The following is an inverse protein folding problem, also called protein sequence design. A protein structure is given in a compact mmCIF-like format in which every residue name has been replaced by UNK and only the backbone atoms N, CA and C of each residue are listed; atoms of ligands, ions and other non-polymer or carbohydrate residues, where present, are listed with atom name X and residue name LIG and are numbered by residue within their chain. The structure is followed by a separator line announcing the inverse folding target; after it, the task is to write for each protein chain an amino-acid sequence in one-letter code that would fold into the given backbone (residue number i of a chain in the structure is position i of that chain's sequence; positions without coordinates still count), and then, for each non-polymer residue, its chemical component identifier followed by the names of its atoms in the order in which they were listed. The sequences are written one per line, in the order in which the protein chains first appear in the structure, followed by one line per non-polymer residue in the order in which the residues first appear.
data_IF_398849585785
#
_entry.id   IF_398849585785
#
_cell.length_a   1.000
_cell.length_b   1.000
_cell.length_c   1.000
_cell.angle_alpha   90.00
_cell.angle_beta   90.00
_cell.angle_gamma   90.00
#
_symmetry.space_group_name_H-M   'P 1'
#
loop_
_entity.id
_entity.type
_entity.pdbx_description
1 polymer ?
#
# COMPACT_ATOMS: atom_id res chain seq x y z
N UNK A 1 -7.45 9.27 -26.52
CA UNK A 1 -7.71 8.83 -25.33
C UNK A 1 -6.48 8.35 -24.57
N UNK A 2 -6.50 8.58 -23.35
CA UNK A 2 -5.33 7.97 -22.96
C UNK A 2 -5.96 7.08 -21.76
N UNK A 3 -5.67 6.07 -22.04
CA UNK A 3 -6.32 4.66 -21.79
C UNK A 3 -5.72 4.42 -20.07
N UNK A 4 -6.18 4.49 -19.34
CA UNK A 4 -6.18 4.12 -17.83
C UNK A 4 -5.32 2.67 -17.67
N UNK A 5 -4.43 3.15 -16.80
CA UNK A 5 -2.63 1.89 -16.54
C UNK A 5 -3.45 0.69 -16.13
N UNK A 6 -2.67 -0.54 -16.36
CA UNK A 6 -3.48 -1.90 -15.63
C UNK A 6 -3.85 -1.45 -14.31
N UNK A 7 -2.28 -0.74 -13.21
CA UNK A 7 -2.89 -0.36 -11.90
C UNK A 7 -4.02 0.27 -11.50
N UNK A 8 -4.19 1.03 -12.18
CA UNK A 8 -5.67 1.66 -12.05
C UNK A 8 -7.35 0.65 -12.39
N UNK A 9 -6.95 0.06 -13.31
CA UNK A 9 -7.69 -0.85 -14.01
C UNK A 9 -8.38 -1.86 -12.77
N UNK A 10 -6.78 -2.37 -12.25
CA UNK A 10 -6.99 -3.34 -11.27
C UNK A 10 -7.42 -2.76 -10.17
N UNK A 11 -6.76 -1.86 -9.47
CA UNK A 11 -7.31 -1.31 -8.32
C UNK A 11 -8.83 -0.54 -8.09
N UNK A 12 -9.40 -0.18 -9.24
CA UNK A 12 -11.14 -0.22 -9.43
C UNK A 12 -11.81 -1.44 -8.87
N UNK A 13 -11.07 -2.28 -9.51
CA UNK A 13 -12.02 -3.80 -9.78
C UNK A 13 -11.18 -4.64 -8.10
N UNK A 14 -10.25 -4.49 -7.75
CA UNK A 14 -9.82 -5.55 -6.70
C UNK A 14 -10.33 -4.29 -5.05
N UNK A 15 -10.19 -3.26 -5.67
CA UNK A 15 -11.13 -2.43 -4.49
C UNK A 15 -12.75 -2.91 -4.18
N UNK A 16 -13.52 -3.00 -5.25
CA UNK A 16 -14.70 -3.27 -5.13
C UNK A 16 -15.11 -4.28 -4.13
N UNK A 17 -14.00 -5.32 -5.04
CA UNK A 17 -13.79 -6.79 -4.29
C UNK A 17 -13.34 -7.08 -3.01
N UNK A 18 -12.33 -6.31 -2.73
CA UNK A 18 -12.20 -6.56 -1.39
C UNK A 18 -13.12 -5.82 -0.05
N UNK A 19 -13.69 -5.18 -0.33
CA UNK A 19 -15.14 -4.48 0.37
C UNK A 19 -16.40 -5.39 0.49
N UNK A 20 -16.78 -6.20 -0.80
CA UNK A 20 -17.63 -7.30 -0.93
C UNK A 20 -16.95 -8.09 0.33
N UNK A 21 -15.85 -9.02 0.76
CA UNK A 21 -14.99 -9.69 1.07
C UNK A 21 -14.65 -9.18 2.66
N UNK A 22 -14.74 -8.20 2.94
CA UNK A 22 -14.81 -7.40 4.44
C UNK A 22 -13.28 -7.77 4.32
N UNK A 23 -12.56 -7.30 3.32
CA UNK A 23 -10.74 -7.08 2.91
C UNK A 23 -10.73 -5.26 2.92
N UNK A 24 -9.49 -5.10 3.09
CA UNK A 24 -8.99 -4.15 2.82
C UNK A 24 -7.94 -4.06 1.25
N UNK A 25 -8.18 -2.94 0.35
CA UNK A 25 -7.25 -2.98 -0.78
C UNK A 25 -6.29 -2.24 -0.26
N UNK A 26 -4.97 -2.78 -0.18
CA UNK A 26 -3.77 -1.70 0.33
C UNK A 26 -3.08 -1.19 -0.56
N UNK A 27 -2.57 -2.06 -1.99
CA UNK A 27 -1.90 -1.74 -2.88
C UNK A 27 -1.62 -2.54 -3.94
N UNK A 28 -1.75 -1.88 -5.65
CA UNK A 28 -1.40 -2.97 -6.43
C UNK A 28 -0.36 -2.27 -7.46
N UNK A 29 0.24 -3.28 -7.82
CA UNK A 29 1.62 -3.01 -7.91
C UNK A 29 1.85 -3.48 -9.53
N UNK A 30 1.98 -3.40 -10.62
CA UNK A 30 2.35 -3.96 -12.10
C UNK A 30 3.97 -3.22 -12.53
N UNK A 31 4.40 -4.41 -12.30
CA UNK A 31 6.13 -4.41 -12.50
C UNK A 31 6.55 -5.61 -13.59
N UNK A 32 7.05 -5.46 -14.19
CA UNK A 32 8.35 -6.40 -15.03
C UNK A 32 9.98 -6.42 -13.88
N UNK A 33 9.84 -8.12 -13.35
CA UNK A 33 11.10 -8.73 -13.37
C UNK A 33 11.41 -9.71 -13.92
N UNK A 34 12.97 -8.97 -14.40
CA UNK A 34 13.53 -10.51 -15.63
C UNK A 34 12.55 -10.37 -16.52
N UNK A 35 11.88 -11.45 -17.35
CA UNK A 35 11.31 -12.04 -18.63
C UNK A 35 9.29 -11.92 -18.18
N UNK A 36 9.58 -12.14 -16.74
CA UNK A 36 8.06 -11.79 -16.47
C UNK A 36 7.16 -10.81 -15.52
N UNK A 37 5.89 -10.27 -15.98
CA UNK A 37 5.28 -9.18 -15.72
C UNK A 37 4.41 -9.95 -14.13
N UNK A 38 4.70 -8.94 -13.15
CA UNK A 38 3.85 -9.06 -11.99
C UNK A 38 2.49 -8.28 -11.91
N UNK A 39 1.53 -9.01 -11.74
CA UNK A 39 0.44 -7.76 -11.28
C UNK A 39 0.05 -8.47 -9.41
N UNK A 40 0.77 -7.57 -8.55
CA UNK A 40 0.49 -7.73 -7.21
C UNK A 40 -0.49 -7.10 -6.51
N UNK A 41 -1.77 -8.01 -5.57
CA UNK A 41 -1.90 -7.14 -5.28
C UNK A 41 -2.22 -7.42 -3.40
N UNK A 42 -2.25 -6.19 -3.20
CA UNK A 42 -2.17 -6.53 -1.79
C UNK A 42 -3.33 -6.01 -0.62
N UNK A 43 -3.55 -7.01 0.03
CA UNK A 43 -4.96 -7.22 1.05
C UNK A 43 -4.33 -6.88 2.43
N UNK A 44 -5.68 -6.51 2.96
CA UNK A 44 -5.24 -6.51 4.63
C UNK A 44 -7.01 -6.62 5.13
N UNK A 45 -6.75 -7.06 6.29
CA UNK A 45 -8.02 -7.07 7.38
C UNK A 45 -7.62 -6.98 8.62
N UNK A 46 -8.28 -6.40 10.49
CA UNK A 46 -8.34 -6.32 10.99
C UNK A 46 -8.12 -7.87 11.59
N UNK A 47 -7.04 -8.29 12.53
CA UNK A 47 -6.24 -9.53 12.19
C UNK A 47 -5.55 -10.16 11.53
N UNK A 48 -5.02 -9.53 10.11
CA UNK A 48 -4.18 -10.48 9.74
C UNK A 48 -5.44 -10.81 8.30
N UNK A 49 -4.46 -11.13 6.96
CA UNK A 49 -4.91 -11.83 6.11
C UNK A 49 -4.49 -13.39 6.31
N UNK A 50 -5.42 -14.24 5.83
CA UNK A 50 -5.07 -15.75 5.83
C UNK A 50 -4.87 -16.05 4.63
N UNK A 51 -4.38 -17.17 4.53
CA UNK A 51 -3.79 -18.26 3.27
C UNK A 51 -5.53 -18.64 2.11
N UNK A 52 -6.70 -18.53 3.07
CA UNK A 52 -7.73 -19.04 2.44
C UNK A 52 -8.26 -17.49 1.60
N UNK A 53 -8.02 -16.34 2.25
CA UNK A 53 -8.48 -14.93 2.12
C UNK A 53 -7.60 -14.38 0.89
N UNK A 54 -6.49 -14.85 0.86
CA UNK A 54 -5.48 -14.62 -0.65
C UNK A 54 -6.07 -15.52 -1.97
N UNK A 55 -6.07 -16.97 -1.15
CA UNK A 55 -6.92 -18.30 -2.38
C UNK A 55 -8.09 -17.15 -2.83
N UNK A 56 -9.41 -17.19 -2.21
CA UNK A 56 -10.89 -16.84 -2.55
C UNK A 56 -10.28 -15.51 -3.26
N UNK A 57 -9.84 -14.21 -3.40
CA UNK A 57 -9.68 -12.97 -3.56
C UNK A 57 -9.16 -12.87 -4.63
N UNK A 58 -7.37 -14.00 -5.01
CA UNK A 58 -6.91 -14.38 -6.25
C UNK A 58 -8.18 -14.87 -7.27
N UNK A 59 -8.84 -15.90 -6.72
CA UNK A 59 -9.97 -16.87 -7.63
C UNK A 59 -10.70 -15.39 -8.15
N UNK A 60 -11.59 -14.75 -7.88
CA UNK A 60 -12.75 -13.53 -7.85
C UNK A 60 -12.06 -12.26 -8.61
N UNK A 61 -10.88 -11.97 -8.50
CA UNK A 61 -10.14 -11.06 -9.21
C UNK A 61 -9.27 -11.62 -10.36
N UNK A 62 -8.76 -12.81 -10.56
CA UNK A 62 -8.44 -13.14 -12.07
C UNK A 62 -9.82 -13.55 -12.77
N UNK A 63 -10.58 -14.22 -12.34
CA UNK A 63 -11.96 -13.78 -13.44
C UNK A 63 -12.35 -13.07 -13.34
N UNK A 64 -12.79 -11.68 -12.72
CA UNK A 64 -12.94 -10.73 -13.66
C UNK A 64 -11.68 -9.93 -14.03
N UNK A 65 -10.59 -9.75 -13.90
CA UNK A 65 -9.38 -9.30 -15.05
C UNK A 65 -9.47 -9.44 -16.21
N UNK A 66 -9.74 -11.13 -16.46
CA UNK A 66 -10.02 -12.30 -17.20
C UNK A 66 -11.35 -11.27 -18.08
N UNK A 67 -12.19 -10.91 -17.69
CA UNK A 67 -13.84 -10.46 -18.19
C UNK A 67 -13.43 -9.12 -18.83
N UNK A 68 -12.85 -8.25 -18.39
CA UNK A 68 -12.44 -7.09 -18.92
C UNK A 68 -10.66 -6.81 -19.48
N UNK A 69 -10.53 -8.00 -19.40
CA UNK A 69 -9.12 -8.12 -20.07
C UNK A 69 -8.01 -6.89 -20.51
N UNK A 70 -7.60 -6.14 -18.83
CA UNK A 70 -6.98 -5.12 -19.32
C UNK A 70 -5.36 -4.99 -19.79
N UNK A 71 -4.99 -5.74 -19.50
CA UNK A 71 -3.50 -6.66 -19.66
C UNK A 71 -2.80 -7.01 -21.00
N UNK A 72 -2.22 -6.55 -21.12
CA UNK A 72 -1.73 -7.12 -22.83
C UNK A 72 -0.75 -7.69 -22.22
N UNK A 73 -0.25 -9.21 -22.96
CA UNK A 73 0.64 -10.03 -22.56
C UNK A 73 0.27 -10.93 -21.54
N UNK A 74 1.62 -12.29 -21.15
CA UNK A 74 1.53 -12.86 -20.09
C UNK A 74 1.78 -12.44 -18.64
N UNK A 75 1.01 -12.53 -17.76
CA UNK A 75 1.82 -11.59 -16.52
C UNK A 75 1.35 -13.08 -15.23
N UNK A 76 2.06 -12.73 -14.35
CA UNK A 76 1.57 -13.53 -12.77
C UNK A 76 0.53 -13.04 -11.85
N UNK A 77 -0.44 -12.97 -11.63
CA UNK A 77 -1.10 -12.68 -10.45
C UNK A 77 -0.74 -13.24 -9.08
N UNK A 78 -0.08 -12.17 -8.15
CA UNK A 78 -0.06 -12.42 -6.95
C UNK A 78 -0.76 -11.46 -5.99
N UNK A 79 -1.68 -12.29 -4.75
CA UNK A 79 -2.26 -11.58 -4.11
C UNK A 79 -1.50 -12.26 -2.51
N UNK A 80 -0.98 -11.46 -1.36
CA UNK A 80 -1.05 -11.41 -0.78
C UNK A 80 -1.20 -10.42 0.47
N UNK A 81 -0.99 -10.66 1.46
CA UNK A 81 -0.71 -9.38 2.50
C UNK A 81 0.41 -8.72 2.29
N UNK A 82 0.18 -7.06 3.09
CA UNK A 82 1.47 -6.33 2.62
C UNK A 82 2.68 -6.64 4.15
N UNK A 83 2.68 -7.49 4.80
CA UNK A 83 3.74 -8.16 5.33
C UNK A 83 3.84 -6.79 6.41
N UNK A 84 5.37 -6.82 7.12
CA UNK A 84 5.62 -5.50 8.08
C UNK A 84 5.91 -4.70 8.00
N UNK A 85 6.42 -4.68 6.42
CA UNK A 85 6.55 -2.84 5.90
C UNK A 85 4.78 -2.51 4.88
N UNK A 86 3.76 -2.96 6.08
CA UNK A 86 2.68 -2.20 5.20
C UNK A 86 2.60 -1.00 4.93
N UNK A 87 2.33 -0.73 4.07
CA UNK A 87 2.43 0.82 3.88
C UNK A 87 1.41 1.43 3.87
N UNK A 88 1.64 3.06 4.12
CA UNK A 88 0.61 4.03 4.59
C UNK A 88 0.32 4.56 3.14
N UNK A 89 -0.72 4.69 2.94
CA UNK A 89 -1.16 5.23 1.53
C UNK A 89 -2.24 6.41 2.05
N UNK A 90 -3.13 6.24 2.50
CA UNK A 90 -4.76 6.69 2.64
C UNK A 90 -4.50 7.20 4.00
N UNK A 91 -4.99 8.63 4.08
CA UNK A 91 -4.75 9.14 5.32
C UNK A 91 -5.70 8.11 6.64
N UNK A 92 -6.40 7.45 6.57
CA UNK A 92 -7.16 6.76 7.52
C UNK A 92 -5.86 5.63 7.89
N UNK A 93 -4.92 5.24 7.13
CA UNK A 93 -3.83 4.60 7.59
C UNK A 93 -2.53 5.30 8.98
N UNK A 94 -2.48 6.58 8.52
CA UNK A 94 -2.09 7.08 10.03
C UNK A 94 -2.50 7.48 10.87
N UNK A 95 -4.07 7.39 11.01
CA UNK A 95 -5.24 7.45 11.68
C UNK A 95 -4.81 5.59 13.01
N UNK A 96 -5.17 4.84 11.64
CA UNK A 96 -5.35 3.50 12.23
C UNK A 96 -3.98 3.20 12.95
N UNK A 97 -2.74 3.42 12.57
CA UNK A 97 -1.48 2.66 13.32
C UNK A 97 -0.67 3.83 13.61
N UNK A 98 -1.31 4.99 14.75
CA UNK A 98 -1.37 5.63 15.35
C UNK A 98 -0.49 5.05 16.54
N UNK A 99 0.54 5.33 17.72
CA UNK A 99 1.63 4.87 18.15
C UNK A 99 2.85 3.87 17.49
N UNK A 100 2.61 3.16 16.18
CA UNK A 100 3.45 2.45 15.87
C UNK A 100 5.15 2.92 14.52
N UNK A 101 5.55 2.40 14.81
CA UNK A 101 7.24 2.94 14.24
C UNK A 101 7.10 3.08 12.96
N UNK A 102 6.81 3.92 12.35
CA UNK A 102 7.14 4.03 10.69
C UNK A 102 8.24 4.74 10.23
N UNK A 103 8.57 4.26 8.84
CA UNK A 103 9.47 5.44 8.20
C UNK A 103 8.81 5.64 7.17
N UNK A 104 8.85 6.78 7.22
CA UNK A 104 8.66 8.02 6.02
C UNK A 104 10.05 8.16 4.64
N UNK A 105 9.74 8.65 3.59
CA UNK A 105 10.73 8.91 2.84
C UNK A 105 10.17 9.84 1.99
N UNK A 106 10.67 10.97 1.79
CA UNK A 106 10.62 12.45 1.18
C UNK A 106 11.32 12.96 -0.47
N UNK A 107 10.51 13.35 -1.22
CA UNK A 107 10.78 13.58 -2.20
C UNK A 107 12.40 14.19 -2.45
N UNK A 108 12.18 15.71 -1.22
CA UNK A 108 13.33 16.49 -1.18
C UNK A 108 13.82 16.18 0.32
N UNK A 109 14.85 17.02 0.69
CA UNK A 109 15.40 16.88 2.23
C UNK A 109 14.69 18.31 3.11
N UNK A 110 14.34 17.30 3.90
CA UNK A 110 13.73 18.25 5.24
C UNK A 110 14.69 18.45 6.14
N UNK A 111 15.55 18.81 6.55
CA UNK A 111 16.39 19.27 7.86
C UNK A 111 17.85 18.20 7.26
N UNK A 112 17.95 18.27 6.33
CA UNK A 112 19.66 17.70 5.58
C UNK A 112 18.75 16.39 5.17
N UNK A 113 17.88 15.69 5.39
CA UNK A 113 17.32 14.16 5.28
C UNK A 113 16.21 14.34 4.40
N UNK A 114 16.51 12.83 4.13
CA UNK A 114 15.16 11.87 3.25
C UNK A 114 14.60 10.97 3.30
N UNK A 115 15.18 10.46 5.07
CA UNK A 115 14.92 9.70 5.42
C UNK A 115 14.41 9.81 6.71
N UNK A 116 13.29 9.32 7.28
CA UNK A 116 12.67 9.61 8.61
C UNK A 116 12.31 8.25 9.33
N UNK A 117 12.76 7.47 10.69
CA UNK A 117 12.24 6.53 11.07
C UNK A 117 11.68 6.87 12.63
N UNK A 118 10.73 6.74 13.08
CA UNK A 118 10.01 7.18 14.59
C UNK A 118 8.78 6.63 14.44
N UNK A 119 8.68 7.13 16.14
CA UNK A 119 7.09 6.79 16.14
C UNK A 119 6.16 7.69 15.65
N UNK A 120 5.10 6.81 15.11
CA UNK A 120 3.70 7.55 14.37
C UNK A 120 3.30 8.49 15.75
N UNK A 121 2.91 9.48 16.45
CA UNK A 121 1.89 10.13 17.04
C UNK A 121 1.15 11.35 16.26
N UNK A 122 0.95 11.20 15.51
CA UNK A 122 -0.35 11.89 15.06
C UNK A 122 -0.83 12.07 13.41
N UNK A 123 -1.51 12.17 12.95
CA UNK A 123 -1.79 12.62 11.58
C UNK A 123 -2.70 14.06 11.78
N UNK A 124 -2.50 15.21 11.23
CA UNK A 124 -3.88 16.66 11.67
C UNK A 124 -3.84 17.46 10.53
N UNK A 125 -3.95 17.66 9.59
CA UNK A 125 -4.26 18.95 8.45
C UNK A 125 -3.05 18.30 7.40
N UNK A 126 -2.77 17.35 6.60
CA UNK A 126 -2.37 16.92 6.34
C UNK A 126 -0.69 16.78 6.65
N UNK A 127 -0.45 16.39 7.56
CA UNK A 127 0.61 16.73 8.88
C UNK A 127 1.02 15.22 9.46
N UNK A 128 1.97 14.25 8.80
CA UNK A 128 2.22 13.53 9.77
C UNK A 128 2.83 14.21 10.98
N UNK A 129 3.16 13.58 11.93
CA UNK A 129 3.75 13.70 13.19
C UNK A 129 4.47 12.60 13.80
N UNK A 130 6.03 12.54 14.00
CA UNK A 130 6.91 11.54 14.49
C UNK A 130 7.16 12.28 15.36
N UNK A 131 7.71 10.86 15.97
CA UNK A 131 8.69 11.18 17.41
C UNK A 131 9.49 10.49 17.00
N UNK A 132 10.74 11.31 16.87
CA UNK A 132 12.42 10.84 16.35
C UNK A 132 13.46 11.19 17.47
N UNK A 133 14.19 10.47 18.08
CA UNK A 133 15.20 10.54 19.31
C UNK A 133 14.94 11.77 19.99
N UNK A 134 12.95 11.47 20.89
CA UNK A 134 12.54 11.95 21.91
C UNK A 134 12.14 13.21 20.64
N UNK A 135 12.67 13.89 19.93
CA UNK A 135 12.24 15.18 19.16
C UNK A 135 10.72 15.54 18.31
N UNK A 136 9.68 15.77 18.53
CA UNK A 136 8.71 16.06 17.46
C UNK A 136 9.24 16.41 16.37
N UNK A 137 8.95 15.55 15.18
CA UNK A 137 9.18 15.78 13.53
C UNK A 137 7.49 16.07 12.90
N UNK A 138 7.39 17.52 12.14
CA UNK A 138 6.01 17.32 11.14
C UNK A 138 6.86 17.43 9.81
N UNK A 139 6.31 16.34 9.13
CA UNK A 139 6.42 16.12 7.25
C UNK A 139 5.06 16.20 6.96
N UNK A 140 4.94 16.99 5.84
CA UNK A 140 3.58 17.50 5.47
C UNK A 140 3.53 15.93 3.86
N UNK A 141 2.48 15.62 4.06
CA UNK A 141 1.94 14.20 3.70
C UNK A 141 2.59 15.01 1.94
N UNK A 142 2.18 15.64 1.07
CA UNK A 142 2.73 16.25 -0.07
C UNK A 142 4.09 15.85 -0.28
N UNK A 143 4.71 15.93 0.72
CA UNK A 143 6.48 16.00 0.44
C UNK A 143 6.55 14.47 0.72
N UNK A 144 5.83 13.81 0.73
CA UNK A 144 5.83 12.11 1.31
C UNK A 144 6.33 11.29 -0.05
N UNK A 145 7.27 11.07 -0.40
CA UNK A 145 7.35 9.74 -1.70
C UNK A 145 7.24 8.44 -1.22
N UNK A 146 7.00 7.93 0.31
CA UNK A 146 6.37 6.63 1.09
C UNK A 146 6.65 6.57 2.19
N UNK A 147 5.48 6.11 2.47
CA UNK A 147 5.29 6.31 4.02
C UNK A 147 4.94 4.47 4.66
N UNK A 148 5.73 3.92 5.48
CA UNK A 148 5.15 1.87 4.86
C UNK A 148 5.57 2.24 7.60
N UNK A 149 4.89 0.62 7.44
CA UNK A 149 5.69 0.20 9.17
C UNK A 149 6.54 0.02 9.07
N UNK A 150 7.33 -0.01 10.24
CA UNK A 150 8.75 -0.09 10.03
C UNK A 150 9.10 -0.66 11.54
N UNK A 151 8.57 -2.05 11.46
CA UNK A 151 8.81 -2.44 13.29
C UNK A 151 10.51 -2.90 13.69
N UNK A 152 10.59 -2.59 14.88
CA UNK A 152 12.01 -3.28 15.35
C UNK A 152 11.94 -4.72 15.72
N UNK A 153 13.20 -5.39 15.36
CA UNK A 153 13.69 -6.86 15.37
C UNK A 153 14.35 -7.33 16.15
#
# INVERSE_FOLDING_TARGET
MQGRSVEAITTELADSLAVQMQLELVDVEYVKEGPQRYLRVYIDKPGGVTLEDCTLFNQVLSAKLDEEDPIPGSYLLEVSSPGLNRPLKKDGDFQRFNGELIEVKTYAPIDGRKKWRGQLVGYRDGVIELTVDDRLVRIPRDKVAKAALSPEF
#
